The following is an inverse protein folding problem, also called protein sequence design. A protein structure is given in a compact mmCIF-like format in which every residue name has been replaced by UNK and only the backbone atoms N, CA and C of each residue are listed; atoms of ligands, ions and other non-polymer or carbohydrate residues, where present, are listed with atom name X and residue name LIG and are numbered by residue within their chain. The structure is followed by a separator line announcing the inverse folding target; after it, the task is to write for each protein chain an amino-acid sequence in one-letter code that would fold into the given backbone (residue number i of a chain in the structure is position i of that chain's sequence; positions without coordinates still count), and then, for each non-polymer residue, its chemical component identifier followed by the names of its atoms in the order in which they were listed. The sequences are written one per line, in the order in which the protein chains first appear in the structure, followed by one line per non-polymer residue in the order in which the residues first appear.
data_IF_119977421801
#
_entry.id   IF_119977421801
#
_cell.length_a   1.000
_cell.length_b   1.000
_cell.length_c   1.000
_cell.angle_alpha   90.00
_cell.angle_beta   90.00
_cell.angle_gamma   90.00
#
_symmetry.space_group_name_H-M   'P 1'
#
loop_
_entity.id
_entity.type
_entity.pdbx_description
1 polymer ?
#
# COMPACT_ATOMS: atom_id res chain seq x y z
N UNK A 1 17.66 14.91 8.58
CA UNK A 1 16.60 14.39 8.26
C UNK A 1 15.92 13.78 9.13
N UNK A 2 16.75 12.43 10.04
CA UNK A 2 15.43 11.91 10.75
C UNK A 2 14.66 13.10 12.11
N UNK A 3 15.39 13.87 12.61
CA UNK A 3 14.85 14.95 13.39
C UNK A 3 14.17 15.88 12.76
N UNK A 4 14.11 15.90 11.31
CA UNK A 4 12.65 17.10 10.83
C UNK A 4 11.67 16.06 10.52
N UNK A 5 11.92 14.57 9.85
CA UNK A 5 10.95 13.59 10.12
C UNK A 5 9.65 13.36 11.27
N UNK A 6 10.87 13.08 12.55
CA UNK A 6 10.13 12.91 13.94
C UNK A 6 9.63 14.12 14.06
N UNK A 7 9.83 15.67 13.72
CA UNK A 7 9.24 16.35 14.47
C UNK A 7 7.76 16.51 13.68
N UNK A 8 7.71 16.42 12.32
CA UNK A 8 6.97 16.42 11.23
C UNK A 8 5.54 15.60 11.60
N UNK A 9 5.98 14.42 12.02
CA UNK A 9 5.41 12.92 12.79
C UNK A 9 3.97 13.49 14.26
N UNK A 10 5.29 13.82 14.84
CA UNK A 10 4.49 14.15 15.86
C UNK A 10 3.34 15.85 15.81
N UNK A 11 3.34 16.26 14.79
CA UNK A 11 2.44 17.78 14.20
C UNK A 11 1.39 16.77 13.13
N UNK A 12 1.43 15.36 13.35
CA UNK A 12 0.34 14.77 12.52
C UNK A 12 0.45 15.17 11.06
N UNK A 13 1.79 14.98 10.37
CA UNK A 13 1.77 14.72 9.27
C UNK A 13 1.80 13.78 8.35
N UNK A 14 1.10 13.90 6.98
CA UNK A 14 1.19 12.55 6.39
C UNK A 14 2.64 12.41 5.09
N UNK A 15 3.10 11.20 5.39
CA UNK A 15 4.58 11.42 4.44
C UNK A 15 3.72 10.52 3.19
N UNK A 16 4.40 10.47 2.05
CA UNK A 16 4.37 9.44 1.00
C UNK A 16 5.57 8.75 0.50
N UNK A 17 5.29 7.72 -0.41
CA UNK A 17 6.54 6.88 -0.68
C UNK A 17 6.58 7.10 -2.24
N UNK A 18 7.31 7.52 -3.29
CA UNK A 18 7.49 8.17 -4.38
C UNK A 18 8.45 7.26 -5.53
N UNK A 19 7.70 5.87 -5.52
CA UNK A 19 8.33 5.07 -5.98
C UNK A 19 8.04 4.45 -7.69
N UNK A 20 6.92 4.30 -7.98
CA UNK A 20 6.30 3.71 -9.29
C UNK A 20 6.42 5.11 -10.07
N UNK A 21 6.99 4.48 -11.38
CA UNK A 21 6.60 5.65 -12.36
C UNK A 21 5.27 4.85 -13.69
N UNK A 22 4.62 5.40 -14.54
CA UNK A 22 3.59 5.48 -15.42
C UNK A 22 4.12 3.68 -16.39
N UNK A 23 5.25 4.14 -16.98
CA UNK A 23 5.85 2.84 -17.64
C UNK A 23 6.53 2.24 -17.04
N UNK A 24 7.26 2.16 -16.03
CA UNK A 24 7.88 1.06 -14.90
C UNK A 24 7.24 0.51 -13.85
N UNK A 25 6.00 0.19 -13.72
CA UNK A 25 5.16 0.52 -12.49
C UNK A 25 5.75 -0.82 -11.51
N UNK A 26 5.90 -2.09 -11.56
CA UNK A 26 7.11 -3.15 -11.39
C UNK A 26 8.61 -3.31 -11.48
N UNK A 27 8.91 -2.74 -12.37
CA UNK A 27 9.99 -2.77 -12.93
C UNK A 27 10.74 -1.18 -12.54
N UNK A 28 11.00 -1.10 -11.34
CA UNK A 28 11.76 -0.55 -10.76
C UNK A 28 13.58 -0.64 -11.15
N UNK A 29 13.93 -1.30 -11.62
CA UNK A 29 15.21 -1.46 -12.03
C UNK A 29 15.39 -0.58 -13.13
N UNK A 30 14.08 0.20 -14.36
CA UNK A 30 14.17 1.14 -15.28
C UNK A 30 13.86 2.43 -14.69
N UNK A 31 13.83 2.71 -13.11
CA UNK A 31 13.50 3.93 -12.86
C UNK A 31 14.10 5.29 -13.94
N UNK A 32 13.31 5.87 -14.37
CA UNK A 32 13.64 7.23 -15.27
C UNK A 32 13.45 8.32 -14.35
N UNK A 33 13.26 8.70 -13.45
CA UNK A 33 13.68 9.81 -12.36
C UNK A 33 15.42 10.09 -12.16
N UNK A 34 15.35 11.08 -12.46
CA UNK A 34 16.76 11.70 -12.14
C UNK A 34 17.30 12.39 -11.97
N UNK A 35 18.71 12.12 -11.07
CA UNK A 35 19.25 13.28 -9.81
C UNK A 35 20.91 13.83 -10.32
N UNK A 36 20.74 15.15 -11.14
CA UNK A 36 21.06 15.73 -11.71
C UNK A 36 22.57 16.36 -11.09
N UNK A 37 23.75 15.92 -10.59
CA UNK A 37 24.49 16.21 -9.99
C UNK A 37 25.15 17.98 -10.36
N UNK A 38 25.58 19.06 -9.49
CA UNK A 38 25.79 20.37 -9.70
C UNK A 38 27.35 20.61 -9.31
N UNK A 39 27.93 21.87 -9.95
CA UNK A 39 29.42 21.98 -9.31
C UNK A 39 29.50 22.28 -7.97
N UNK A 40 28.01 23.10 -7.29
CA UNK A 40 28.24 23.07 -6.05
C UNK A 40 28.46 21.80 -5.04
N UNK A 41 27.82 20.85 -5.54
CA UNK A 41 28.05 19.17 -4.97
C UNK A 41 26.54 19.04 -4.75
N UNK A 42 25.57 20.20 -5.04
CA UNK A 42 23.91 19.97 -5.10
C UNK A 42 23.38 19.19 -5.97
N UNK A 43 22.42 18.80 -6.03
CA UNK A 43 21.96 18.05 -7.21
C UNK A 43 20.25 18.91 -7.62
N UNK A 44 20.22 18.32 -9.15
CA UNK A 44 18.38 18.81 -9.29
C UNK A 44 17.85 17.12 -9.78
N UNK A 45 16.30 17.25 -9.27
CA UNK A 45 15.78 16.03 -9.59
C UNK A 45 14.56 16.34 -10.32
N UNK A 46 14.33 15.68 -11.65
CA UNK A 46 13.90 16.00 -12.84
C UNK A 46 13.32 14.39 -13.07
N UNK A 47 11.80 14.39 -13.32
CA UNK A 47 10.91 13.18 -13.52
C UNK A 47 9.63 13.59 -12.94
N UNK A 48 8.93 12.50 -13.19
CA UNK A 48 7.62 12.33 -12.34
C UNK A 48 7.53 10.71 -12.08
N UNK A 49 6.29 10.78 -10.95
CA UNK A 49 6.00 9.46 -10.22
C UNK A 49 5.13 9.37 -10.60
N UNK A 50 3.81 8.21 -10.67
CA UNK A 50 2.93 7.78 -11.04
C UNK A 50 2.28 6.69 -9.62
N UNK A 51 1.15 7.23 -9.73
CA UNK A 51 0.59 6.17 -8.26
C UNK A 51 0.58 6.94 -6.58
N UNK A 52 1.00 7.71 -6.53
CA UNK A 52 1.69 8.18 -5.36
C UNK A 52 0.49 8.15 -4.38
N UNK A 53 0.55 7.81 -3.57
CA UNK A 53 -1.12 7.67 -2.65
C UNK A 53 -0.46 9.46 -1.54
N UNK A 54 -1.16 9.93 -1.29
CA UNK A 54 -1.02 11.27 -0.60
C UNK A 54 -0.57 12.52 -1.02
N UNK A 55 0.18 11.94 -2.43
CA UNK A 55 1.14 12.83 -3.02
C UNK A 55 0.61 14.42 -3.28
N UNK A 56 -0.46 14.57 -2.80
CA UNK A 56 -1.05 15.99 -3.51
C UNK A 56 -0.88 17.22 -1.72
N UNK A 57 -0.32 16.28 -0.65
CA UNK A 57 -0.47 16.71 0.96
C UNK A 57 0.52 16.68 1.42
N UNK A 58 1.48 15.60 1.23
CA UNK A 58 2.67 14.75 1.72
C UNK A 58 3.49 15.84 2.19
N UNK A 59 3.70 16.02 3.37
CA UNK A 59 4.78 17.04 4.33
C UNK A 59 6.29 16.78 3.64
N UNK A 60 6.59 15.38 3.71
CA UNK A 60 8.00 14.25 2.67
C UNK A 60 7.52 13.59 2.00
N UNK A 61 7.42 13.63 0.84
CA UNK A 61 7.78 12.06 -0.43
C UNK A 61 8.94 11.73 -0.48
N UNK A 62 9.42 10.88 0.11
CA UNK A 62 10.54 9.93 -0.47
C UNK A 62 10.98 9.33 -1.55
N UNK A 63 11.63 9.66 -2.45
CA UNK A 63 11.74 9.22 -3.69
C UNK A 63 12.67 8.64 -4.62
N UNK A 64 12.87 7.55 -5.49
CA UNK A 64 13.82 6.77 -5.96
C UNK A 64 14.01 7.46 -6.94
N UNK A 65 15.15 7.33 -7.65
CA UNK A 65 16.27 8.07 -8.73
C UNK A 65 17.59 7.38 -8.84
N UNK A 66 18.06 7.75 -10.16
CA UNK A 66 19.07 7.36 -10.49
C UNK A 66 20.27 8.95 -10.65
N UNK A 67 21.17 8.59 -9.66
CA UNK A 67 21.90 9.89 -10.38
C UNK A 67 22.89 9.95 -12.08
N UNK A 68 22.39 10.88 -12.32
CA UNK A 68 22.84 10.45 -14.05
C UNK A 68 24.40 10.77 -14.23
N UNK A 69 25.31 10.91 -13.82
CA UNK A 69 26.76 10.78 -13.87
C UNK A 69 26.98 9.27 -13.56
N UNK A 70 26.58 8.96 -12.20
CA UNK A 70 27.15 7.44 -11.64
C UNK A 70 26.28 6.22 -12.14
N UNK A 71 25.22 6.78 -12.75
CA UNK A 71 24.27 5.41 -12.80
C UNK A 71 23.83 4.84 -11.23
N UNK A 72 24.16 5.56 -10.34
CA UNK A 72 23.55 4.85 -8.94
C UNK A 72 22.27 5.05 -8.67
N UNK A 73 21.13 4.35 -7.77
CA UNK A 73 20.43 4.25 -6.81
C UNK A 73 20.17 5.44 -6.02
N UNK A 74 19.66 6.37 -5.91
CA UNK A 74 19.47 7.27 -5.21
C UNK A 74 18.23 7.39 -4.07
N UNK A 75 18.38 7.22 -2.82
CA UNK A 75 16.69 7.29 -2.05
C UNK A 75 17.03 9.01 -1.57
N UNK A 76 15.60 9.78 -1.79
CA UNK A 76 15.92 10.90 -1.09
C UNK A 76 14.77 11.92 -1.00
N UNK A 77 14.38 12.66 -0.19
CA UNK A 77 13.24 13.15 0.51
C UNK A 77 12.90 14.52 -0.40
N UNK A 78 11.28 14.73 -0.76
CA UNK A 78 11.24 16.16 -1.34
C UNK A 78 9.88 16.77 -0.40
N UNK A 79 9.76 18.30 -0.63
CA UNK A 79 8.45 18.60 0.17
C UNK A 79 7.33 18.91 -0.91
N UNK A 80 6.21 18.40 -0.67
CA UNK A 80 5.15 18.79 -1.75
C UNK A 80 4.66 20.04 -1.99
N UNK A 81 5.18 20.96 -0.97
CA UNK A 81 4.80 22.55 -0.93
C UNK A 81 5.70 23.45 -1.78
N UNK A 82 6.94 22.48 -2.52
CA UNK A 82 8.22 23.28 -2.82
C UNK A 82 7.55 23.86 -4.45
N UNK A 83 8.05 24.75 -4.75
CA UNK A 83 7.48 25.14 -5.94
C UNK A 83 7.79 24.45 -7.38
N UNK A 84 8.61 23.96 -7.26
CA UNK A 84 9.53 22.76 -8.34
C UNK A 84 8.79 21.12 -8.17
N UNK A 85 8.16 21.13 -7.59
CA UNK A 85 7.21 20.10 -6.62
C UNK A 85 5.34 20.59 -7.75
N UNK A 86 5.18 19.85 -8.78
CA UNK A 86 3.90 19.43 -9.42
C UNK A 86 3.05 18.24 -9.06
N UNK A 87 2.09 18.61 -8.01
CA UNK A 87 1.13 17.46 -8.01
C UNK A 87 0.34 17.79 -9.61
N UNK A 88 0.18 16.67 -10.49
CA UNK A 88 -0.41 17.05 -12.29
C UNK A 88 -1.46 17.00 -11.54
N UNK A 89 -2.10 15.58 -11.13
CA UNK A 89 -3.31 14.88 -10.96
C UNK A 89 -3.25 13.62 -10.28
N UNK A 90 -5.20 13.96 -9.73
CA UNK A 90 -5.58 12.26 -8.89
C UNK A 90 -5.15 11.17 -10.22
N UNK A 91 -5.11 10.12 -10.27
CA UNK A 91 -4.72 8.89 -11.36
C UNK A 91 -6.17 8.01 -10.81
N UNK A 92 -6.44 7.91 -9.77
CA UNK A 92 -7.77 6.64 -9.40
C UNK A 92 -8.78 7.67 -8.94
N UNK A 93 -9.92 6.71 -9.24
CA UNK A 93 -11.17 7.02 -9.04
C UNK A 93 -11.75 6.03 -7.71
N UNK A 94 -10.38 6.27 -6.16
CA UNK A 94 -10.66 5.79 -5.01
C UNK A 94 -11.03 7.07 -4.06
N UNK A 95 -11.53 6.61 -2.66
CA UNK A 95 -11.48 7.34 -2.08
C UNK A 95 -10.34 8.00 -1.03
N UNK A 96 -9.01 7.41 -1.74
CA UNK A 96 -7.73 7.80 -1.39
C UNK A 96 -7.20 8.85 -2.43
N UNK A 97 -6.36 9.92 -2.11
CA UNK A 97 -5.84 10.96 -3.50
C UNK A 97 -4.68 10.06 -3.76
N UNK A 98 -4.25 9.47 -4.67
CA UNK A 98 -3.09 9.04 -5.61
C UNK A 98 -2.91 9.98 -6.46
N UNK A 99 -1.86 10.77 -6.33
CA UNK A 99 -1.30 11.44 -7.39
C UNK A 99 -0.23 10.82 -8.52
N UNK A 100 -0.46 11.52 -9.60
CA UNK A 100 1.15 11.93 -10.48
C UNK A 100 1.22 13.26 -9.72
N UNK A 101 3.24 13.44 -9.57
CA UNK A 101 3.86 14.26 -9.23
C UNK A 101 4.93 14.63 -10.21
N UNK A 102 5.25 15.60 -10.95
CA UNK A 102 6.86 15.97 -11.37
C UNK A 102 7.67 17.30 -10.75
N UNK A 103 9.07 16.92 -11.00
CA UNK A 103 9.98 17.79 -10.45
C UNK A 103 10.71 17.86 -11.33
N UNK A 104 10.23 19.50 -11.29
CA UNK A 104 10.97 20.46 -12.15
C UNK A 104 12.29 21.05 -12.04
N UNK A 105 13.92 20.60 -11.90
CA UNK A 105 14.82 20.92 -11.39
C UNK A 105 14.42 20.90 -10.10
N UNK A 106 13.95 20.07 -9.12
CA UNK A 106 13.75 20.08 -7.45
C UNK A 106 15.06 20.09 -7.28
N UNK A 107 15.44 21.24 -6.24
CA UNK A 107 16.94 21.19 -5.58
C UNK A 107 16.83 20.11 -4.41
N UNK A 108 18.46 19.46 -4.40
CA UNK A 108 18.62 18.14 -3.55
C UNK A 108 19.48 18.72 -2.91
N UNK A 109 19.92 18.87 -1.74
CA UNK A 109 20.79 19.17 -1.02
C UNK A 109 21.23 17.75 -0.15
N UNK A 110 22.78 17.69 0.37
CA UNK A 110 23.27 16.07 1.04
C UNK A 110 22.00 16.23 2.39
N UNK A 111 21.67 16.93 3.26
CA UNK A 111 20.55 16.58 3.91
C UNK A 111 19.09 15.67 3.74
N UNK A 112 18.80 16.05 2.52
CA UNK A 112 17.84 15.49 1.43
C UNK A 112 17.90 14.32 1.20
N UNK A 113 19.51 13.61 0.97
CA UNK A 113 19.72 12.22 0.79
C UNK A 113 19.82 11.16 1.59
N UNK A 114 18.55 10.56 1.81
CA UNK A 114 18.47 8.86 2.31
C UNK A 114 19.44 8.02 2.63
N UNK A 115 19.62 8.01 1.40
CA UNK A 115 20.97 6.63 0.93
C UNK A 115 21.22 6.62 -0.21
N UNK A 116 22.39 6.21 -0.30
CA UNK A 116 22.82 6.46 -2.02
C UNK A 116 23.32 4.82 -2.42
N UNK A 117 23.66 4.20 -3.80
CA UNK A 117 24.09 3.05 -4.04
C UNK A 117 23.09 2.08 -4.06
N UNK A 118 24.13 0.94 -3.22
CA UNK A 118 23.43 -0.53 -3.05
C UNK A 118 22.34 -0.03 -1.74
N UNK A 119 23.07 0.91 -0.42
CA UNK A 119 22.08 0.95 0.03
C UNK A 119 20.71 1.33 0.24
N UNK A 120 20.37 2.47 -0.90
CA UNK A 120 19.39 3.12 -1.44
C UNK A 120 18.62 1.90 -1.88
N UNK A 121 19.00 1.11 -2.62
CA UNK A 121 18.20 -0.27 -3.45
C UNK A 121 17.64 -1.12 -2.18
N UNK A 122 18.56 -0.84 -1.07
CA UNK A 122 18.11 -2.25 0.10
C UNK A 122 16.75 -1.26 1.16
N UNK A 123 17.32 -0.21 1.33
CA UNK A 123 16.46 1.14 1.90
C UNK A 123 14.63 0.88 1.13
N UNK A 124 15.04 0.90 -0.25
CA UNK A 124 13.47 0.94 -0.60
C UNK A 124 13.38 -0.31 -0.95
N UNK A 125 13.59 -1.21 -1.35
CA UNK A 125 12.40 -2.74 -0.97
C UNK A 125 12.50 -2.93 0.55
N UNK A 126 12.98 -2.36 1.09
CA UNK A 126 12.67 -2.76 2.73
C UNK A 126 11.37 -1.71 2.68
N UNK A 127 11.23 -0.85 2.45
CA UNK A 127 9.83 0.33 2.98
C UNK A 127 8.80 -0.78 2.09
N UNK A 128 9.00 -1.31 0.30
CA UNK A 128 8.18 -2.18 -0.08
C UNK A 128 7.54 -3.39 0.74
N UNK A 129 8.01 -3.84 1.47
CA UNK A 129 8.23 -5.29 2.55
C UNK A 129 6.98 -4.42 3.38
N UNK A 130 7.41 -3.56 3.98
CA UNK A 130 6.86 -2.93 5.26
C UNK A 130 5.16 -2.72 4.46
N UNK A 131 5.11 -1.63 3.42
CA UNK A 131 3.71 -1.50 2.64
C UNK A 131 3.05 -2.48 2.52
N UNK A 132 3.92 -4.13 1.95
CA UNK A 132 2.97 -5.14 1.61
C UNK A 132 2.19 -5.75 3.01
N UNK A 133 3.04 -5.73 4.05
CA UNK A 133 2.68 -6.52 4.99
C UNK A 133 1.50 -5.78 5.92
N UNK A 134 1.43 -3.93 5.41
CA UNK A 134 0.25 -3.40 5.71
C UNK A 134 -0.94 -3.72 5.26
N UNK A 135 -0.76 -4.08 3.70
CA UNK A 135 -2.11 -3.87 2.87
C UNK A 135 -2.67 -5.61 3.27
N UNK A 136 -2.23 -6.22 3.91
CA UNK A 136 -2.75 -7.79 4.61
C UNK A 136 -3.25 -7.11 5.67
N UNK A 137 -2.88 -6.44 6.63
CA UNK A 137 -3.45 -5.82 7.47
C UNK A 137 -5.06 -4.96 7.50
N UNK A 138 -4.59 -3.78 6.45
CA UNK A 138 -5.75 -3.30 5.58
C UNK A 138 -7.09 -4.36 4.99
N UNK A 139 -6.45 -5.36 4.05
CA UNK A 139 -7.58 -6.18 4.51
C UNK A 139 -8.31 -6.62 4.88
N UNK A 140 -7.82 -7.24 6.29
CA UNK A 140 -8.50 -8.11 7.40
C UNK A 140 -9.14 -6.72 7.99
N UNK A 141 -8.74 -5.72 8.13
CA UNK A 141 -9.48 -4.28 8.55
C UNK A 141 -11.04 -4.08 8.00
N UNK A 142 -10.63 -3.95 6.86
CA UNK A 142 -11.70 -3.72 5.42
C UNK A 142 -12.89 -5.06 5.90
N UNK A 143 -12.28 -6.33 5.88
CA UNK A 143 -13.13 -7.68 5.61
C UNK A 143 -13.80 -7.65 7.10
N UNK A 144 -13.52 -7.63 8.41
CA UNK A 144 -13.66 -7.32 9.33
C UNK A 144 -15.26 -6.29 10.02
N UNK A 145 -14.87 -5.32 9.43
CA UNK A 145 -15.99 -4.49 9.22
C UNK A 145 -16.53 -4.44 8.63
N UNK A 146 -16.57 -4.97 6.95
CA UNK A 146 -17.88 -5.22 6.48
C UNK A 146 -18.37 -6.55 6.96
N UNK A 147 -17.98 -7.84 7.34
CA UNK A 147 -18.94 -8.67 8.68
C UNK A 147 -19.66 -8.30 9.44
N UNK A 148 -19.25 -7.55 10.41
CA UNK A 148 -19.92 -6.91 11.55
C UNK A 148 -21.08 -5.87 10.50
N UNK A 149 -20.75 -5.34 9.63
CA UNK A 149 -22.14 -4.46 8.84
C UNK A 149 -22.78 -5.55 8.20
N UNK A 150 -22.60 -6.89 7.42
CA UNK A 150 -23.56 -7.94 7.12
C UNK A 150 -24.38 -8.62 7.88
N UNK A 151 -23.80 -8.73 8.92
CA UNK A 151 -24.31 -8.95 10.29
C UNK A 151 -25.32 -8.91 10.88
N UNK A 152 -24.86 -7.05 11.27
CA UNK A 152 -26.31 -6.94 11.78
C UNK A 152 -27.44 -6.29 10.60
N UNK A 153 -27.01 -6.25 9.49
CA UNK A 153 -27.93 -5.87 8.42
C UNK A 153 -28.84 -7.63 8.74
N UNK A 154 -28.02 -8.10 8.46
CA UNK A 154 -29.14 -9.50 8.27
C UNK A 154 -29.63 -9.86 9.90
N UNK A 155 -29.38 -9.70 10.81
CA UNK A 155 -29.85 -9.89 11.92
C UNK A 155 -31.40 -9.21 12.16
N UNK A 156 -31.36 -7.60 11.43
CA UNK A 156 -32.82 -6.93 11.72
C UNK A 156 -33.39 -6.88 10.80
N UNK A 157 -33.34 -8.08 9.34
CA UNK A 157 -33.92 -8.07 8.40
C UNK A 157 -35.29 -9.24 8.16
N UNK A 158 -35.87 -8.87 8.32
CA UNK A 158 -36.90 -10.31 8.13
C UNK A 158 -37.68 -10.18 6.65
N UNK A 159 -37.53 -11.57 6.18
CA UNK A 159 -38.26 -11.70 4.84
C UNK A 159 -38.82 -13.46 5.20
N UNK A 160 -39.90 -13.01 4.18
CA UNK A 160 -40.93 -14.67 4.39
C UNK A 160 -41.13 -14.73 5.84
N UNK A 161 -41.13 -14.37 7.23
CA UNK A 161 -41.63 -14.16 8.81
C UNK A 161 -40.32 -15.04 9.58
N UNK A 162 -39.21 -15.02 8.45
CA UNK A 162 -37.71 -15.45 8.74
C UNK A 162 -36.69 -14.00 9.14
N UNK A 163 -36.20 -14.53 9.93
CA UNK A 163 -34.42 -13.22 9.97
C UNK A 163 -34.00 -13.79 8.64
N UNK A 164 -33.49 -12.64 8.17
CA UNK A 164 -32.03 -13.17 7.04
C UNK A 164 -31.19 -14.59 7.70
N UNK A 165 -31.06 -14.08 8.80
CA UNK A 165 -29.07 -14.99 9.37
C UNK A 165 -30.28 -16.58 9.35
N UNK A 166 -31.35 -16.77 9.63
CA UNK A 166 -32.12 -18.31 9.75
C UNK A 166 -31.71 -18.57 8.16
N UNK A 167 -32.17 -17.84 7.27
CA UNK A 167 -31.73 -18.93 5.94
C UNK A 167 -30.27 -19.88 5.94
N UNK A 168 -30.51 -21.32 5.48
CA UNK A 168 -29.36 -21.90 5.47
C UNK A 168 -27.87 -21.55 4.77
N UNK A 169 -28.49 -20.87 3.29
CA UNK A 169 -27.44 -20.30 2.47
C UNK A 169 -26.52 -19.11 3.27
N UNK A 170 -27.21 -17.79 4.02
CA UNK A 170 -26.63 -17.37 4.68
C UNK A 170 -25.86 -17.44 5.79
N UNK A 171 -26.40 -18.66 6.55
CA UNK A 171 -25.10 -19.09 7.95
C UNK A 171 -24.35 -19.94 6.66
N UNK A 172 -24.09 -20.30 5.92
CA UNK A 172 -23.24 -20.78 5.01
C UNK A 172 -22.28 -19.61 4.66
N UNK A 173 -22.87 -18.31 3.85
CA UNK A 173 -21.64 -17.68 3.52
C UNK A 173 -21.18 -16.88 4.85
N UNK A 174 -21.95 -16.51 5.93
CA UNK A 174 -21.10 -16.01 6.89
C UNK A 174 -20.02 -17.13 7.54
N UNK A 175 -20.46 -18.31 7.47
CA UNK A 175 -19.70 -19.53 8.31
C UNK A 175 -18.10 -19.16 7.10
N UNK A 176 -18.22 -19.20 5.63
CA UNK A 176 -17.13 -19.44 4.87
C UNK A 176 -16.45 -18.31 4.81
N UNK A 177 -16.85 -16.74 4.93
CA UNK A 177 -16.45 -15.66 5.41
C UNK A 177 -15.34 -15.17 6.57
N UNK A 178 -16.33 -15.59 7.63
CA UNK A 178 -15.64 -15.89 9.12
C UNK A 178 -14.26 -17.11 8.88
N UNK A 179 -14.40 -17.76 8.31
CA UNK A 179 -13.22 -18.94 8.60
C UNK A 179 -12.26 -18.52 7.91
N UNK A 180 -12.17 -18.02 6.55
CA UNK A 180 -11.10 -17.12 5.60
C UNK A 180 -11.11 -15.64 6.82
N UNK A 181 -11.47 -15.39 7.07
CA UNK A 181 -11.32 -14.41 7.74
C UNK A 181 -10.44 -14.59 9.42
N UNK A 182 -10.13 -15.35 9.30
CA UNK A 182 -9.99 -16.37 10.91
C UNK A 182 -8.35 -16.73 10.30
N UNK A 183 -8.39 -17.11 9.07
CA UNK A 183 -7.47 -17.88 8.73
C UNK A 183 -6.40 -17.09 8.02
N UNK A 184 -6.61 -15.58 7.70
CA UNK A 184 -6.32 -14.77 6.96
C UNK A 184 -5.32 -14.05 8.43
N UNK A 185 -6.40 -13.79 9.55
CA UNK A 185 -5.69 -12.59 11.30
C UNK A 185 -4.40 -14.16 11.17
N UNK A 186 -4.83 -15.43 11.58
CA UNK A 186 -3.88 -16.24 12.46
C UNK A 186 -2.37 -16.28 11.09
N UNK A 187 -2.76 -16.63 10.12
CA UNK A 187 -1.33 -16.36 8.78
C UNK A 187 -0.89 -15.07 8.83
N UNK A 188 -1.70 -13.49 9.41
CA UNK A 188 -0.52 -12.37 9.26
C UNK A 188 -0.12 -12.24 10.77
N UNK A 189 -0.65 -12.82 11.87
CA UNK A 189 -0.49 -12.50 13.20
C UNK A 189 0.97 -13.67 12.75
N UNK A 190 1.43 -14.47 12.04
CA UNK A 190 2.47 -15.48 12.12
C UNK A 190 4.03 -14.81 11.33
N UNK A 191 3.18 -13.99 10.25
CA UNK A 191 4.26 -12.98 9.76
C UNK A 191 4.51 -11.92 10.67
N UNK A 192 3.93 -10.94 11.87
CA UNK A 192 4.02 -9.93 12.45
C UNK A 192 5.49 -10.73 13.61
N UNK A 193 5.27 -11.95 14.04
CA UNK A 193 6.18 -12.79 14.78
C UNK A 193 7.63 -12.41 13.51
N UNK A 194 7.66 -13.10 12.36
CA UNK A 194 8.68 -12.99 11.82
C UNK A 194 9.31 -11.45 11.59
N UNK A 195 8.60 -10.83 11.04
CA UNK A 195 8.82 -9.25 10.98
C UNK A 195 9.37 -8.65 12.27
N UNK A 196 9.13 -9.12 14.05
CA UNK A 196 9.61 -8.30 15.23
C UNK A 196 10.75 -9.05 15.25
N UNK A 197 11.31 -10.50 15.26
CA UNK A 197 12.28 -10.85 15.31
C UNK A 197 13.77 -10.73 14.41
N UNK A 198 13.26 -9.82 12.71
CA UNK A 198 13.89 -9.05 11.82
C UNK A 198 15.16 -8.98 12.03
N UNK A 199 16.42 -9.03 11.52
CA UNK A 199 18.08 -8.88 12.05
C UNK A 199 18.79 -9.02 10.56
N UNK A 200 19.72 -8.87 10.69
CA UNK A 200 20.70 -9.10 9.99
C UNK A 200 21.24 -10.65 9.48
N UNK A 201 20.38 -11.72 10.76
CA UNK A 201 20.73 -13.00 10.65
C UNK A 201 19.29 -13.66 10.93
N UNK A 202 18.01 -13.27 10.85
CA UNK A 202 16.84 -13.49 10.31
C UNK A 202 15.78 -12.34 9.63
N UNK A 203 15.91 -12.91 8.36
CA UNK A 203 15.16 -12.27 7.27
C UNK A 203 13.97 -12.99 6.95
N UNK A 204 13.19 -13.64 7.23
CA UNK A 204 12.03 -14.75 7.06
C UNK A 204 11.14 -13.46 6.66
N UNK A 205 11.14 -12.65 7.56
CA UNK A 205 10.03 -11.36 6.83
C UNK A 205 10.52 -11.06 5.66
N UNK A 206 11.12 -11.07 5.02
CA UNK A 206 11.24 -10.72 3.09
C UNK A 206 10.40 -12.17 2.21
N UNK A 207 10.59 -12.99 2.99
CA UNK A 207 9.19 -14.31 2.27
C UNK A 207 7.90 -13.98 3.10
N UNK A 208 7.70 -13.87 4.40
CA UNK A 208 6.43 -13.96 4.78
C UNK A 208 5.74 -12.83 4.19
N UNK A 209 6.07 -11.22 4.25
CA UNK A 209 5.09 -10.30 3.86
C UNK A 209 4.83 -10.32 2.54
N UNK A 210 5.48 -10.79 1.38
CA UNK A 210 4.96 -11.04 0.08
C UNK A 210 3.72 -11.89 0.26
N UNK A 211 3.83 -13.09 0.81
CA UNK A 211 2.90 -14.20 1.14
C UNK A 211 1.15 -13.23 1.92
N UNK A 212 1.76 -12.98 2.71
CA UNK A 212 0.71 -12.19 3.39
C UNK A 212 0.18 -10.79 2.49
N UNK A 213 0.70 -10.30 1.58
CA UNK A 213 0.25 -9.34 0.69
C UNK A 213 -0.71 -10.09 -0.05
N UNK A 214 0.07 -11.31 -0.95
CA UNK A 214 -0.66 -11.77 -1.94
C UNK A 214 -2.25 -12.41 -1.22
N UNK A 215 -1.64 -13.41 -0.33
CA UNK A 215 -2.96 -14.54 -0.31
C UNK A 215 -3.58 -13.50 0.86
N UNK A 216 -3.28 -12.88 1.84
CA UNK A 216 -4.66 -12.49 2.47
C UNK A 216 -5.42 -11.27 2.02
N UNK A 217 -4.80 -10.32 0.72
CA UNK A 217 -5.45 -9.56 0.32
C UNK A 217 -6.35 -10.39 -0.80
N UNK A 218 -5.82 -11.20 -1.54
CA UNK A 218 -7.15 -12.20 -2.47
C UNK A 218 -8.18 -12.76 -1.71
N UNK A 219 -7.38 -13.08 -0.59
CA UNK A 219 -8.63 -13.81 0.17
C UNK A 219 -9.90 -12.53 0.43
N UNK A 220 -9.38 -12.00 0.92
CA UNK A 220 -10.38 -10.40 1.45
C UNK A 220 -11.31 -10.11 0.31
N UNK A 221 -10.61 -10.58 -0.98
CA UNK A 221 -12.17 -10.40 -1.93
C UNK A 221 -13.04 -11.49 -2.20
N UNK A 222 -12.55 -12.35 -1.76
CA UNK A 222 -13.47 -13.57 -1.70
C UNK A 222 -14.35 -13.23 -0.40
N UNK A 223 -14.30 -13.17 0.86
CA UNK A 223 -14.44 -12.51 1.87
C UNK A 223 -15.60 -11.30 1.31
N UNK A 224 -15.44 -10.22 0.82
CA UNK A 224 -16.27 -9.27 0.43
C UNK A 224 -17.31 -10.00 -0.67
N UNK A 225 -17.13 -10.65 -1.15
CA UNK A 225 -17.69 -11.29 -2.21
C UNK A 225 -19.09 -12.24 -1.39
N UNK A 226 -18.76 -13.03 -0.78
CA UNK A 226 -19.49 -13.81 -0.04
C UNK A 226 -20.44 -12.74 0.89
N UNK A 227 -20.00 -12.05 1.72
CA UNK A 227 -20.87 -10.64 2.47
C UNK A 227 -21.63 -9.95 1.68
N UNK A 228 -21.13 -9.79 0.16
CA UNK A 228 -22.14 -8.76 -0.56
C UNK A 228 -23.19 -9.70 -0.85
N UNK A 229 -23.31 -11.31 -0.84
CA UNK A 229 -23.79 -11.53 -1.74
C UNK A 229 -25.58 -11.84 -0.17
N UNK A 230 -24.97 -11.53 1.00
CA UNK A 230 -25.55 -11.31 2.76
C UNK A 230 -26.21 -10.14 2.63
N UNK A 231 -25.79 -8.96 1.98
CA UNK A 231 -26.39 -7.39 2.44
C UNK A 231 -27.09 -7.13 1.19
N UNK A 232 -26.41 -7.70 0.04
CA UNK A 232 -27.47 -7.67 -1.27
C UNK A 232 -27.15 -6.13 -2.01
N UNK A 233 -28.92 -5.60 -2.55
CA UNK A 233 -28.57 -4.33 -3.01
C UNK A 233 -28.03 -3.22 -1.71
N UNK A 234 -28.38 -3.57 -0.62
CA UNK A 234 -27.64 -2.28 0.13
C UNK A 234 -26.37 -2.19 0.64
N UNK A 235 -25.65 -3.32 0.13
CA UNK A 235 -24.01 -3.00 -0.66
C UNK A 235 -24.01 -2.18 -1.03
N UNK A 236 -24.76 -1.55 -2.27
CA UNK A 236 -24.80 -0.45 -3.13
C UNK A 236 -25.78 0.88 -2.62
N UNK A 237 -25.46 1.29 -1.64
CA UNK A 237 -25.94 2.46 -1.07
C UNK A 237 -24.82 3.03 -0.58
N UNK A 238 -24.65 4.64 -0.36
CA UNK A 238 -24.17 5.36 -0.43
C UNK A 238 -23.34 5.45 0.94
N UNK A 239 -24.16 5.30 1.83
CA UNK A 239 -24.21 5.44 3.23
C UNK A 239 -23.41 4.27 3.83
N UNK A 240 -23.58 2.72 3.98
CA UNK A 240 -22.96 1.47 4.14
C UNK A 240 -21.29 1.59 4.03
N UNK A 241 -20.64 1.47 5.03
CA UNK A 241 -19.26 1.29 4.88
C UNK A 241 -18.64 0.18 3.44
N UNK A 242 -19.70 -0.80 3.61
CA UNK A 242 -19.89 -1.91 2.72
C UNK A 242 -19.46 -1.56 1.10
N UNK A 243 -19.97 -0.59 0.67
CA UNK A 243 -19.33 -0.09 -0.65
C UNK A 243 -17.92 0.13 -0.91
N UNK A 244 -17.67 0.99 -0.20
CA UNK A 244 -16.06 1.34 0.18
C UNK A 244 -15.20 0.26 0.22
N UNK A 245 -15.49 -0.58 0.91
CA UNK A 245 -15.13 -1.94 1.21
C UNK A 245 -14.89 -2.39 -0.19
N UNK A 246 -16.14 -2.41 -0.34
CA UNK A 246 -16.12 -3.29 -2.05
C UNK A 246 -15.21 -2.99 -3.27
N UNK A 247 -15.44 -1.53 -3.12
CA UNK A 247 -14.10 -0.95 -4.05
C UNK A 247 -12.55 -1.22 -3.59
N UNK A 248 -12.30 -0.80 -2.41
CA UNK A 248 -11.18 -0.45 -2.17
C UNK A 248 -10.41 -2.29 -1.85
N UNK A 249 -11.14 -3.19 -1.56
CA UNK A 249 -10.60 -4.28 -1.07
C UNK A 249 -10.15 -4.99 -3.09
N UNK A 250 -10.47 -4.63 -3.83
CA UNK A 250 -9.99 -5.28 -5.36
C UNK A 250 -9.15 -4.31 -5.33
N UNK A 251 -8.14 -3.54 -4.91
CA UNK A 251 -7.30 -2.71 -5.21
C UNK A 251 -5.86 -2.95 -4.67
N UNK A 252 -6.07 -3.74 -3.32
CA UNK A 252 -4.93 -4.02 -2.00
C UNK A 252 -4.32 -5.33 -3.20
N UNK A 253 -4.92 -6.20 -3.92
CA UNK A 253 -4.19 -7.63 -4.57
C UNK A 253 -3.03 -6.44 -5.34
N UNK A 254 -3.37 -5.83 -5.66
CA UNK A 254 -2.79 -4.95 -7.38
C UNK A 254 -1.92 -4.08 -6.83
N UNK A 255 -2.01 -3.51 -5.54
CA UNK A 255 -0.89 -2.54 -5.44
C UNK A 255 0.51 -3.39 -4.61
N UNK A 256 1.72 -2.65 -4.67
CA UNK A 256 3.00 -2.95 -4.44
C UNK A 256 3.25 -4.06 -4.77
N UNK A 257 2.98 -4.17 -6.44
CA UNK A 257 3.31 -5.89 -7.08
C UNK A 257 1.57 -6.74 -7.15
N UNK A 258 2.01 -7.13 -8.14
CA UNK A 258 1.04 -8.13 -8.38
C UNK A 258 0.91 -9.24 -8.26
N UNK A 259 -0.50 -10.05 -7.63
CA UNK A 259 0.07 -11.89 -7.29
C UNK A 259 1.43 -12.21 -7.65
N UNK A 260 1.63 -12.24 -9.04
CA UNK A 260 2.43 -12.81 -10.06
C UNK A 260 3.79 -12.10 -9.66
N UNK A 261 3.92 -11.08 -9.14
CA UNK A 261 5.29 -10.14 -8.69
C UNK A 261 5.08 -10.90 -7.65
N UNK A 262 4.94 -10.77 -6.54
CA UNK A 262 4.36 -11.60 -5.05
C UNK A 262 5.06 -12.54 -5.14
N UNK A 263 4.52 -12.91 -6.09
CA UNK A 263 5.01 -15.05 -6.12
C UNK A 263 6.56 -15.23 -6.68
N UNK A 264 6.68 -14.39 -7.18
CA UNK A 264 8.20 -14.77 -8.07
C UNK A 264 8.84 -14.00 -6.74
N UNK A 265 8.79 -13.23 -6.16
CA UNK A 265 9.70 -12.84 -4.60
C UNK A 265 9.68 -14.11 -3.83
N UNK A 266 8.38 -14.58 -3.50
CA UNK A 266 8.57 -16.14 -3.19
C UNK A 266 9.09 -16.83 -2.90
N UNK A 267 9.14 -17.77 -4.24
CA UNK A 267 9.96 -18.33 -5.18
C UNK A 267 11.85 -18.22 -4.99
N UNK A 268 11.99 -16.56 -4.56
CA UNK A 268 13.45 -16.32 -4.91
C UNK A 268 14.22 -16.27 -3.12
N UNK A 269 13.08 -15.96 -2.38
CA UNK A 269 13.62 -16.39 -1.11
C UNK A 269 12.95 -17.54 -0.06
N UNK A 270 12.69 -18.52 -1.30
CA UNK A 270 12.38 -19.65 -0.36
C UNK A 270 14.28 -20.57 -0.82
#
# INVERSE_FOLDING_TARGET
MKQRAAKLLREGAVFAFGLSEQEHGADIYSTSMKLVPQPDGSYLARGSKYYIGNGNEAALVSTFAKNTETGEYVFFVVDSKHEKYECVKNTVNASNYVAEYRLHDYPISDDDILSTGRKAWDDMLNTINYCKFNLGFGAIGLCTHAFFESMDHAAKRTLYSMQVTDFPQVKRLFTDAYLRLMAMKMFSYRAVDYLRCASAGDRRYLLFNPMVKMKVTMEGEKVINDLWDVIAAKGFEKEPFFEIAAVEIRSLPKLEGTAHVNMALIVKFM
#
